data_IF_635678780612
#
_entry.id   IF_635678780612
#
_cell.length_a   1.000
_cell.length_b   1.000
_cell.length_c   1.000
_cell.angle_alpha   90.00
_cell.angle_beta   90.00
_cell.angle_gamma   90.00
#
_symmetry.space_group_name_H-M   'P 1'
#
loop_
_entity.id
_entity.type
_entity.pdbx_description
1 polymer ?
#
# COMPACT_ATOMS: atom_id res chain seq x y z
N UNK A 1 4.63 -14.77 7.22
CA UNK A 1 3.43 -14.75 5.77
C UNK A 1 2.74 -15.80 5.98
N UNK A 2 3.24 -16.91 4.88
CA UNK A 2 2.91 -17.93 5.00
C UNK A 2 1.95 -18.69 6.13
N UNK A 3 2.29 -18.54 7.28
CA UNK A 3 1.41 -18.84 8.62
C UNK A 3 -0.24 -18.34 8.71
N UNK A 4 -0.25 -16.72 8.52
CA UNK A 4 -1.16 -16.09 8.13
C UNK A 4 -1.99 -16.21 6.95
N UNK A 5 -1.52 -17.10 6.20
CA UNK A 5 -2.07 -17.04 5.18
C UNK A 5 -2.90 -18.42 5.10
N UNK A 6 -2.01 -19.65 5.95
CA UNK A 6 -2.37 -21.06 5.37
C UNK A 6 -3.27 -20.80 6.77
N UNK A 7 -3.65 -20.41 7.77
CA UNK A 7 -3.97 -21.00 9.37
C UNK A 7 -5.22 -20.52 9.52
N UNK A 8 -6.10 -21.45 9.69
CA UNK A 8 -7.80 -21.35 9.29
C UNK A 8 -8.70 -20.50 10.90
N UNK A 9 -9.45 -19.93 10.64
CA UNK A 9 -10.18 -19.41 9.19
C UNK A 9 -8.99 -18.31 9.11
N UNK A 10 -9.04 -18.25 7.64
CA UNK A 10 -8.32 -17.00 7.06
C UNK A 10 -9.34 -16.10 6.76
N UNK A 11 -9.00 -14.63 7.43
CA UNK A 11 -9.66 -13.11 7.73
C UNK A 11 -8.21 -12.20 6.80
N UNK A 12 -7.72 -12.83 6.30
CA UNK A 12 -6.66 -12.05 5.40
C UNK A 12 -7.51 -11.52 4.00
N UNK A 13 -7.72 -10.48 4.18
CA UNK A 13 -8.57 -9.81 3.16
C UNK A 13 -7.55 -9.51 2.12
N UNK A 14 -6.69 -8.48 2.31
CA UNK A 14 -5.54 -7.85 1.50
C UNK A 14 -3.95 -8.28 1.83
N UNK A 15 -3.27 -8.34 1.25
CA UNK A 15 -1.71 -8.16 1.51
C UNK A 15 -0.73 -7.53 0.09
N UNK A 16 -0.15 -6.71 1.12
CA UNK A 16 1.08 -6.50 -0.20
C UNK A 16 2.49 -6.09 0.74
N UNK A 17 3.20 -6.83 -0.33
CA UNK A 17 4.77 -7.19 -0.44
C UNK A 17 5.89 -5.67 -0.76
N UNK A 18 6.19 -4.32 -0.02
CA UNK A 18 6.44 -3.91 -0.38
C UNK A 18 8.20 -3.52 -0.40
N UNK A 19 9.69 -2.87 -1.59
CA UNK A 19 10.48 -3.07 -1.33
C UNK A 19 11.31 -4.60 -1.51
N UNK A 20 10.69 -5.81 -2.09
CA UNK A 20 11.20 -7.04 -2.01
C UNK A 20 12.06 -6.60 -3.46
N UNK A 21 13.33 -7.70 -3.53
CA UNK A 21 14.11 -7.29 -4.25
C UNK A 21 14.15 -9.42 -5.14
N UNK A 22 13.94 -9.41 -6.00
CA UNK A 22 13.31 -10.74 -6.78
C UNK A 22 14.45 -12.05 -6.69
N UNK A 23 15.63 -11.84 -6.52
CA UNK A 23 16.76 -12.82 -6.32
C UNK A 23 16.38 -13.60 -4.71
N UNK A 24 16.08 -12.81 -3.38
CA UNK A 24 15.90 -13.04 -2.79
C UNK A 24 14.40 -13.96 -2.39
N UNK A 25 13.50 -13.96 -3.49
CA UNK A 25 12.27 -14.49 -3.77
C UNK A 25 12.50 -16.11 -4.15
N UNK A 26 10.97 -16.43 -3.29
CA UNK A 26 11.31 -18.12 -4.13
C UNK A 26 10.12 -17.94 -4.99
N UNK A 27 10.14 -18.99 -6.10
CA UNK A 27 9.50 -18.56 -7.71
C UNK A 27 7.87 -18.74 -6.99
N UNK A 28 7.72 -20.14 -6.05
CA UNK A 28 6.68 -20.31 -5.63
C UNK A 28 5.82 -19.61 -4.67
N UNK A 29 6.66 -18.45 -3.98
CA UNK A 29 6.24 -17.75 -3.01
C UNK A 29 5.79 -16.74 -3.94
N UNK A 30 6.09 -15.83 -5.34
CA UNK A 30 5.48 -15.64 -6.26
C UNK A 30 4.21 -15.68 -6.97
N UNK A 31 4.10 -16.90 -7.28
CA UNK A 31 2.96 -17.99 -7.82
C UNK A 31 1.83 -17.63 -6.58
N UNK A 32 1.88 -17.77 -5.74
CA UNK A 32 1.38 -17.92 -4.05
C UNK A 32 0.45 -16.46 -3.93
N UNK A 33 1.55 -15.62 -4.56
CA UNK A 33 0.82 -14.13 -4.29
C UNK A 33 0.16 -13.56 -5.63
N UNK A 34 0.56 -14.34 -6.94
CA UNK A 34 -0.31 -13.65 -7.80
C UNK A 34 -1.86 -14.50 -7.89
N UNK A 35 -1.38 -15.91 -7.30
CA UNK A 35 -2.84 -16.63 -7.16
C UNK A 35 -3.94 -16.00 -6.24
N UNK A 36 -3.44 -15.53 -5.30
CA UNK A 36 -4.27 -14.54 -3.80
C UNK A 36 -4.27 -13.38 -4.45
N UNK A 37 -4.34 -12.77 -5.67
CA UNK A 37 -4.50 -11.61 -6.31
C UNK A 37 -3.60 -10.46 -5.36
N UNK A 38 -2.63 -11.05 -4.82
CA UNK A 38 -2.08 -9.73 -3.38
C UNK A 38 -0.55 -9.33 -4.22
N UNK A 39 -0.53 -7.52 -3.58
CA UNK A 39 0.04 -6.95 -4.12
C UNK A 39 1.85 -6.87 -4.17
N UNK A 40 2.63 -6.88 -5.44
CA UNK A 40 4.06 -6.59 -4.84
C UNK A 40 4.67 -5.38 -5.89
N UNK A 41 5.42 -4.66 -4.58
CA UNK A 41 6.14 -3.59 -5.24
C UNK A 41 7.83 -3.62 -5.25
N UNK A 42 8.37 -3.85 -6.20
CA UNK A 42 9.85 -3.78 -6.32
C UNK A 42 10.66 -3.05 -5.04
N UNK A 43 11.76 -2.81 -4.83
CA UNK A 43 12.51 -2.43 -4.48
C UNK A 43 12.92 -1.21 -5.24
N UNK A 44 13.21 -1.10 -6.81
CA UNK A 44 13.28 -0.52 -7.61
C UNK A 44 12.75 0.58 -7.53
N UNK A 45 11.26 0.05 -8.09
CA UNK A 45 9.77 1.20 -7.92
C UNK A 45 9.75 1.70 -6.71
N UNK A 46 9.77 1.02 -5.74
CA UNK A 46 9.77 1.80 -4.45
C UNK A 46 10.43 3.33 -4.31
N UNK A 47 11.99 3.12 -4.83
CA UNK A 47 13.01 4.08 -4.43
C UNK A 47 12.85 4.68 -5.73
N UNK A 48 12.39 3.99 -6.92
CA UNK A 48 12.53 5.12 -8.05
C UNK A 48 11.43 6.08 -7.49
N UNK A 49 9.63 5.93 -7.18
CA UNK A 49 8.65 6.60 -6.70
C UNK A 49 8.14 6.17 -6.12
N UNK A 50 8.45 6.87 -4.38
CA UNK A 50 7.42 6.58 -3.25
C UNK A 50 6.71 6.72 -3.16
N UNK A 51 6.12 7.90 -4.08
CA UNK A 51 4.51 8.03 -3.75
C UNK A 51 3.56 7.01 -4.47
N UNK A 52 3.77 6.03 -5.22
CA UNK A 52 3.46 5.17 -5.85
C UNK A 52 3.18 3.95 -4.65
N UNK A 53 3.66 4.25 -3.73
CA UNK A 53 3.63 3.00 -2.27
C UNK A 53 2.44 3.85 -1.35
N UNK A 54 2.08 5.40 -1.59
CA UNK A 54 1.49 5.99 -0.37
C UNK A 54 -0.10 5.19 -0.63
N UNK A 55 -0.96 4.71 -1.60
CA UNK A 55 -2.09 4.76 -1.46
C UNK A 55 -2.24 2.68 -1.11
N UNK A 56 -1.06 2.30 -0.76
CA UNK A 56 -0.77 0.99 -0.13
C UNK A 56 -0.77 1.51 1.67
N UNK A 57 -0.41 2.41 1.84
CA UNK A 57 -0.06 2.70 3.70
C UNK A 57 -1.70 3.13 3.90
N UNK A 58 -2.30 3.38 2.97
CA UNK A 58 -3.77 4.29 3.30
C UNK A 58 -4.51 3.35 3.11
N UNK A 59 -4.63 2.33 2.58
CA UNK A 59 -5.47 1.04 3.01
C UNK A 59 -5.23 -0.25 3.49
N UNK A 60 -4.07 -0.11 4.31
CA UNK A 60 -3.62 -0.80 5.35
C UNK A 60 -4.22 -0.36 6.88
N UNK A 61 -4.53 -1.55 6.94
CA UNK A 61 -5.03 -1.38 8.38
C UNK A 61 -3.58 -1.44 9.34
N UNK A 62 -2.80 -2.98 9.28
CA UNK A 62 -1.82 -3.46 9.31
C UNK A 62 -0.35 -3.16 8.75
N UNK A 63 0.45 -2.60 9.67
CA UNK A 63 1.94 -2.15 8.58
C UNK A 63 3.11 -2.81 9.45
N UNK A 64 4.09 -3.42 9.05
CA UNK A 64 5.46 -4.05 9.33
C UNK A 64 6.58 -3.67 8.30
N UNK A 65 7.38 -3.32 9.42
CA UNK A 65 8.81 -3.27 8.36
C UNK A 65 9.53 -4.55 9.21
N UNK A 66 10.10 -4.95 8.31
CA UNK A 66 10.95 -5.71 8.58
C UNK A 66 12.75 -5.43 7.95
N UNK A 67 13.40 -4.67 9.21
CA UNK A 67 14.88 -3.85 9.07
C UNK A 67 15.72 -4.37 8.36
N UNK A 68 15.69 -5.89 8.14
CA UNK A 68 16.58 -6.20 7.31
C UNK A 68 16.32 -5.62 5.64
N UNK A 69 14.90 -4.93 5.35
CA UNK A 69 15.00 -4.74 3.89
C UNK A 69 15.86 -3.15 3.37
N UNK A 70 16.45 -2.37 4.67
CA UNK A 70 17.48 -1.39 4.98
C UNK A 70 19.07 -1.63 3.83
N UNK A 71 19.28 -1.36 3.17
CA UNK A 71 20.95 -0.73 2.94
C UNK A 71 21.88 -0.87 4.22
N UNK A 72 22.98 -1.54 3.84
CA UNK A 72 24.24 -1.30 4.80
C UNK A 72 24.37 -0.16 5.18
N UNK A 73 24.31 1.32 4.14
CA UNK A 73 24.46 2.61 4.77
C UNK A 73 23.65 3.03 5.73
N UNK A 74 22.31 2.93 5.57
CA UNK A 74 21.25 3.19 6.05
C UNK A 74 21.56 2.18 7.45
N UNK A 75 21.63 1.18 8.02
CA UNK A 75 22.17 0.64 9.28
C UNK A 75 23.70 0.54 9.42
N UNK A 76 24.52 1.43 9.01
CA UNK A 76 25.71 1.42 9.06
C UNK A 76 26.41 0.22 9.64
N UNK A 77 26.19 -0.98 9.16
CA UNK A 77 26.58 -2.10 8.81
C UNK A 77 27.62 -2.64 7.65
N UNK A 78 28.89 -2.34 7.53
CA UNK A 78 29.76 -2.46 6.41
C UNK A 78 29.51 -3.94 6.08
N UNK A 79 29.67 -4.66 7.29
CA UNK A 79 30.14 -5.81 7.16
C UNK A 79 29.01 -7.01 7.31
N UNK A 80 27.80 -6.89 8.26
CA UNK A 80 26.52 -7.51 7.83
C UNK A 80 25.53 -6.96 6.72
N UNK A 81 25.29 -5.61 6.46
CA UNK A 81 23.87 -4.82 5.85
C UNK A 81 24.39 -5.57 4.15
N UNK A 82 22.98 -5.18 3.63
CA UNK A 82 22.89 -5.36 2.35
C UNK A 82 23.57 -4.84 1.69
N UNK A 83 23.82 -5.18 0.42
CA UNK A 83 24.63 -3.67 -0.31
C UNK A 83 23.56 -2.58 -1.00
N UNK A 84 22.51 -3.53 -1.42
CA UNK A 84 21.24 -3.05 -1.78
C UNK A 84 20.08 -3.05 -0.51
N UNK A 85 18.95 -1.50 -0.76
CA UNK A 85 17.76 -1.73 0.34
C UNK A 85 17.64 -0.46 0.05
N UNK A 86 16.52 -0.05 0.73
CA UNK A 86 15.75 1.02 1.53
C UNK A 86 16.54 1.87 1.96
N UNK A 87 16.58 3.19 1.66
CA UNK A 87 17.79 4.02 2.03
C UNK A 87 16.66 4.87 3.48
N UNK A 88 17.51 5.66 4.34
CA UNK A 88 17.24 6.31 5.27
C UNK A 88 15.78 7.49 5.31
N UNK A 89 15.80 7.56 4.19
CA UNK A 89 14.93 8.34 3.52
C UNK A 89 13.97 8.13 3.64
N UNK A 90 13.97 7.05 2.25
CA UNK A 90 12.84 6.44 2.61
C UNK A 90 11.96 6.02 3.44
N UNK A 91 12.65 4.95 3.75
CA UNK A 91 11.99 4.33 5.11
C UNK A 91 11.08 5.35 6.29
N UNK A 92 11.65 6.50 6.45
CA UNK A 92 11.07 7.83 7.24
C UNK A 92 9.83 7.97 6.24
N UNK A 93 10.11 8.05 4.99
CA UNK A 93 8.83 8.97 4.05
C UNK A 93 7.63 7.44 4.04
N UNK A 94 7.86 6.22 4.01
CA UNK A 94 7.22 5.05 4.14
C UNK A 94 6.56 5.22 5.66
N UNK A 95 7.11 5.38 6.62
CA UNK A 95 7.12 5.44 8.28
C UNK A 95 5.72 6.95 8.16
N UNK A 96 5.64 7.43 7.58
CA UNK A 96 5.23 9.12 7.50
C UNK A 96 3.46 8.54 6.94
N UNK A 97 3.58 7.92 5.47
CA UNK A 97 2.50 7.22 5.03
C UNK A 97 1.27 6.41 6.20
N UNK A 98 2.09 5.34 6.71
CA UNK A 98 1.43 4.75 7.25
C UNK A 98 0.63 6.01 8.71
N UNK A 99 1.64 6.62 9.29
CA UNK A 99 1.28 7.70 10.10
C UNK A 99 -0.41 8.45 9.69
N UNK A 100 0.01 9.11 8.71
CA UNK A 100 -0.87 9.76 7.96
C UNK A 100 -2.45 8.56 7.17
N UNK A 101 -2.25 7.75 7.20
CA UNK A 101 -3.25 7.01 6.95
C UNK A 101 -4.29 7.08 8.22
N UNK A 102 -5.35 6.97 7.90
CA UNK A 102 -6.72 6.99 9.13
C UNK A 102 -7.19 5.92 9.25
N UNK A 103 -6.47 4.63 8.34
CA UNK A 103 -6.94 3.49 8.67
C UNK A 103 -5.65 2.48 9.34
N UNK A 104 -4.79 3.13 9.56
CA UNK A 104 -3.48 2.06 9.87
C UNK A 104 -3.32 2.13 11.62
N UNK A 105 -3.62 1.26 11.91
CA UNK A 105 -4.21 0.96 13.21
C UNK A 105 -3.22 0.44 14.20
N UNK A 106 -2.29 -0.31 13.78
CA UNK A 106 -0.64 -1.08 13.81
C UNK A 106 0.60 -0.86 12.74
N UNK A 107 1.67 -0.53 13.85
CA UNK A 107 3.11 -0.03 12.92
C UNK A 107 3.70 -1.27 13.90
N UNK A 108 4.65 -2.12 13.50
CA UNK A 108 5.61 -2.85 14.05
C UNK A 108 6.89 -3.06 13.33
N UNK A 109 8.37 -2.89 14.17
CA UNK A 109 9.75 -2.38 13.36
C UNK A 109 10.23 -4.22 13.94
N UNK A 110 10.72 -4.87 12.95
CA UNK A 110 11.01 -6.49 13.41
C UNK A 110 12.35 -6.42 12.74
N UNK A 111 13.29 -7.24 13.32
CA UNK A 111 14.37 -7.74 12.98
C UNK A 111 15.60 -6.72 12.87
N UNK A 112 15.66 -5.48 14.07
CA UNK A 112 16.17 -4.55 13.88
C UNK A 112 18.04 -4.93 13.88
N UNK A 113 18.72 -4.54 13.05
CA UNK A 113 20.40 -4.51 13.56
C UNK A 113 20.67 -3.62 14.70
N UNK A 114 21.51 -4.69 15.57
CA UNK A 114 22.12 -4.23 16.64
C UNK A 114 23.50 -3.35 16.32
N UNK A 115 22.94 -1.75 15.67
CA UNK A 115 24.09 -1.09 15.39
C UNK A 115 23.30 0.17 16.05
N UNK A 116 24.38 1.43 16.22
CA UNK A 116 23.95 2.59 17.03
C UNK A 116 23.49 3.54 16.32
N UNK A 117 23.41 3.49 14.94
CA UNK A 117 23.45 4.14 13.87
C UNK A 117 21.35 3.47 13.47
N UNK A 118 21.31 2.28 13.33
CA UNK A 118 19.99 1.19 13.29
C UNK A 118 18.81 2.10 14.63
N UNK A 119 19.55 2.19 15.80
CA UNK A 119 18.83 2.60 16.99
C UNK A 119 18.30 4.09 16.75
N UNK A 120 19.19 5.07 15.88
CA UNK A 120 18.45 6.24 15.96
C UNK A 120 17.91 6.11 14.61
N UNK A 121 17.88 5.55 13.47
CA UNK A 121 16.81 5.43 12.37
C UNK A 121 15.87 4.74 13.02
N UNK A 122 16.13 3.80 14.31
CA UNK A 122 14.33 3.44 14.43
C UNK A 122 13.70 4.52 15.04
N UNK A 123 14.56 5.50 15.86
CA UNK A 123 13.88 6.64 16.32
C UNK A 123 13.16 7.64 15.59
N UNK A 124 14.17 7.56 14.19
CA UNK A 124 13.55 8.53 13.38
C UNK A 124 11.93 8.20 12.92
N UNK A 125 12.25 6.39 12.35
CA UNK A 125 11.14 6.26 11.94
C UNK A 125 9.81 6.24 12.62
N UNK A 126 10.11 6.40 13.78
CA UNK A 126 8.50 6.07 15.08
C UNK A 126 8.40 7.82 15.10
N UNK A 127 9.18 8.53 15.34
CA UNK A 127 9.19 9.98 15.13
C UNK A 127 8.13 10.48 13.75
N UNK A 128 8.38 10.14 13.00
CA UNK A 128 7.66 10.72 11.26
C UNK A 128 6.54 9.64 11.95
N UNK A 129 6.73 8.33 11.68
CA UNK A 129 5.12 7.82 12.12
C UNK A 129 4.03 8.62 13.07
N UNK A 130 4.84 9.33 14.36
CA UNK A 130 4.01 9.95 14.88
C UNK A 130 3.59 11.38 14.05
N UNK A 131 4.17 12.20 13.97
CA UNK A 131 4.29 12.71 13.05
C UNK A 131 3.05 13.00 12.07
N UNK A 132 3.04 12.38 10.89
CA UNK A 132 2.03 11.76 10.39
C UNK A 132 0.72 11.49 10.85
N UNK A 133 0.88 10.66 11.77
CA UNK A 133 -0.38 11.15 12.84
C UNK A 133 -1.39 11.97 13.62
N UNK A 134 -0.30 12.76 14.11
CA UNK A 134 -0.87 14.21 13.95
C UNK A 134 -1.68 14.94 12.88
N UNK A 135 -0.76 15.00 11.11
CA UNK A 135 -1.83 15.31 9.82
C UNK A 135 -2.46 14.30 9.64
N UNK A 136 -3.09 13.30 10.52
CA UNK A 136 -4.18 12.81 9.90
C UNK A 136 -5.20 13.48 8.89
N UNK A 137 -6.03 12.93 7.95
CA UNK A 137 -7.06 13.40 7.41
C UNK A 137 -8.61 13.29 8.00
N UNK A 138 -8.70 12.07 8.80
CA UNK A 138 -9.78 11.99 9.57
C UNK A 138 -10.95 11.87 8.42
N UNK A 139 -10.48 11.12 6.94
CA UNK A 139 -10.96 11.12 5.71
C UNK A 139 -12.07 9.42 5.73
N UNK A 140 -11.76 8.75 6.91
CA UNK A 140 -12.04 7.02 7.25
C UNK A 140 -13.32 7.17 8.17
N UNK A 141 -14.41 6.21 7.94
CA UNK A 141 -14.36 6.12 6.50
C UNK A 141 -15.45 6.86 5.64
N UNK A 142 -14.38 6.28 4.08
CA UNK A 142 -14.50 7.47 3.02
C UNK A 142 -15.93 8.20 2.52
N UNK A 143 -16.60 8.78 2.75
CA UNK A 143 -18.11 9.68 2.92
C UNK A 143 -17.68 10.48 1.22
N UNK A 144 -18.15 9.93 0.38
CA UNK A 144 -18.35 10.10 -0.86
C UNK A 144 -19.22 11.52 -1.08
N UNK A 145 -20.71 11.92 -0.57
CA UNK A 145 -21.60 12.53 -0.60
C UNK A 145 -20.83 14.43 -0.57
N UNK A 146 -20.36 14.50 0.20
CA UNK A 146 -19.34 16.03 0.68
C UNK A 146 -18.19 15.83 0.78
N UNK A 147 -18.26 16.95 -0.37
CA UNK A 147 -16.17 17.10 -0.41
C UNK A 147 -15.55 16.58 -1.22
N UNK A 148 -16.06 16.03 -2.33
CA UNK A 148 -15.50 14.85 -2.91
C UNK A 148 -15.80 15.27 -4.38
N UNK A 149 -14.98 15.69 -5.61
CA UNK A 149 -14.68 15.80 -6.87
C UNK A 149 -15.30 14.47 -7.50
N UNK A 150 -16.63 13.63 -7.88
CA UNK A 150 -16.08 12.71 -9.06
C UNK A 150 -16.13 12.78 -10.54
N UNK A 151 -15.23 11.77 -10.93
CA UNK A 151 -14.88 11.65 -12.62
C UNK A 151 -15.31 10.02 -13.15
N UNK A 152 -15.94 10.41 -14.03
CA UNK A 152 -16.20 8.90 -14.61
C UNK A 152 -15.20 8.59 -15.98
N UNK A 153 -14.53 7.78 -16.19
CA UNK A 153 -14.07 7.46 -17.39
C UNK A 153 -14.56 5.97 -17.81
N UNK A 154 -15.46 6.15 -18.56
CA UNK A 154 -15.96 5.21 -19.79
C UNK A 154 -14.59 4.62 -20.72
N UNK A 155 -14.23 3.26 -20.37
CA UNK A 155 -13.35 2.32 -21.17
C UNK A 155 -14.61 2.20 -22.11
N UNK A 156 -13.67 0.93 -23.23
CA UNK A 156 -14.28 0.03 -24.05
C UNK A 156 -15.54 -0.89 -23.66
N UNK A 157 -15.43 -1.71 -22.73
CA UNK A 157 -16.05 -2.32 -22.17
C UNK A 157 -16.60 -2.33 -20.49
N UNK A 158 -16.25 -1.06 -19.79
CA UNK A 158 -16.87 -0.68 -18.86
C UNK A 158 -16.61 0.48 -18.39
N UNK A 159 -17.24 1.01 -17.09
CA UNK A 159 -16.75 2.51 -16.82
C UNK A 159 -16.34 2.32 -15.46
N UNK A 160 -15.29 3.13 -15.00
CA UNK A 160 -14.12 3.16 -14.01
C UNK A 160 -14.70 4.57 -13.54
N UNK A 161 -15.10 4.75 -12.33
CA UNK A 161 -16.10 5.89 -11.18
C UNK A 161 -14.31 6.01 -10.52
N UNK A 162 -13.87 7.68 -10.22
CA UNK A 162 -12.92 7.87 -9.18
C UNK A 162 -13.26 9.46 -8.65
N UNK A 163 -12.92 8.82 -7.06
CA UNK A 163 -13.03 10.22 -6.70
C UNK A 163 -12.06 11.15 -5.75
N UNK A 164 -11.43 12.14 -5.99
CA UNK A 164 -10.79 12.83 -5.69
C UNK A 164 -11.54 13.64 -4.13
N UNK A 165 -10.81 14.30 -3.00
CA UNK A 165 -11.11 14.50 -1.94
C UNK A 165 -10.61 16.16 -2.21
N UNK A 166 -11.80 17.02 -2.00
CA UNK A 166 -10.82 18.72 -1.93
C UNK A 166 -10.18 19.08 -0.79
N UNK A 167 -10.19 18.16 0.66
CA UNK A 167 -9.65 17.87 1.36
C UNK A 167 -8.31 17.71 1.36
N UNK A 168 -7.74 16.56 1.26
CA UNK A 168 -6.50 16.06 1.01
C UNK A 168 -5.69 15.60 -0.58
N UNK A 169 -6.78 15.95 -1.42
CA UNK A 169 -6.40 15.88 -2.28
C UNK A 169 -5.97 14.54 -3.03
N UNK A 170 -6.09 13.80 -2.20
CA UNK A 170 -6.30 12.32 -2.29
C UNK A 170 -7.37 11.58 -3.22
N UNK A 171 -6.79 10.38 -3.89
CA UNK A 171 -7.58 9.65 -5.24
C UNK A 171 -8.36 8.52 -4.32
N UNK A 172 -8.99 7.62 -4.76
CA UNK A 172 -10.26 7.28 -4.52
C UNK A 172 -10.59 6.49 -5.57
N UNK A 173 -11.01 5.39 -6.31
CA UNK A 173 -11.71 4.67 -7.33
C UNK A 173 -12.90 3.44 -6.56
N UNK A 174 -13.93 3.49 -7.73
CA UNK A 174 -14.68 2.84 -6.89
C UNK A 174 -14.91 1.34 -7.70
N UNK A 175 -14.86 0.67 -6.44
CA UNK A 175 -14.96 -1.10 -7.43
C UNK A 175 -17.08 -1.19 -7.43
N UNK A 176 -17.27 -1.47 -8.50
CA UNK A 176 -18.58 -1.75 -8.86
C UNK A 176 -18.22 -3.42 -9.22
N UNK A 177 -19.19 -3.84 -8.17
CA UNK A 177 -19.52 -5.36 -8.31
C UNK A 177 -20.68 -5.86 -9.35
N UNK A 178 -20.39 -6.10 -11.13
CA UNK A 178 -21.56 -5.87 -11.76
C UNK A 178 -21.99 -7.23 -11.64
N UNK A 179 -21.60 -8.32 -10.72
CA UNK A 179 -22.77 -9.37 -10.37
C UNK A 179 -23.91 -8.84 -10.25
N UNK A 180 -24.67 -9.44 -11.48
CA UNK A 180 -26.55 -9.26 -11.54
C UNK A 180 -27.39 -10.06 -10.66
N UNK A 181 -26.72 -10.27 -9.68
CA UNK A 181 -27.31 -11.64 -8.80
C UNK A 181 -28.26 -11.25 -7.48
N UNK A 182 -27.96 -9.62 -6.86
CA UNK A 182 -29.39 -9.45 -5.96
C UNK A 182 -28.85 -7.78 -5.73
N UNK A 183 -30.27 -7.33 -5.45
CA UNK A 183 -30.92 -5.71 -5.72
C UNK A 183 -30.53 -5.23 -4.61
N UNK A 184 -29.75 -5.61 -3.43
CA UNK A 184 -30.13 -5.61 -2.12
C UNK A 184 -28.58 -5.15 -1.64
N UNK A 185 -27.87 -3.90 -1.53
CA UNK A 185 -26.87 -3.00 -1.21
C UNK A 185 -26.23 -2.89 -2.11
N UNK A 186 -25.78 -1.93 -3.14
CA UNK A 186 -24.23 -1.89 -3.88
C UNK A 186 -23.95 -1.00 -2.85
N UNK A 187 -23.04 -1.94 -1.93
CA UNK A 187 -21.60 -1.14 -1.14
C UNK A 187 -20.87 -1.03 -2.52
N UNK A 188 -20.53 0.61 -2.77
CA UNK A 188 -19.41 0.54 -3.65
C UNK A 188 -18.23 0.18 -2.82
N UNK A 189 -17.48 -0.67 -2.82
CA UNK A 189 -16.06 -0.51 -1.90
C UNK A 189 -15.24 0.64 -2.84
N UNK A 190 -14.50 1.49 -2.13
CA UNK A 190 -13.43 2.45 -2.73
C UNK A 190 -12.04 1.90 -2.28
N UNK A 191 -11.23 2.08 -3.38
CA UNK A 191 -9.53 1.85 -3.03
C UNK A 191 -9.06 2.86 -3.23
N UNK A 192 -7.85 3.17 -2.26
CA UNK A 192 -7.37 4.47 -2.20
C UNK A 192 -6.33 4.22 -3.81
N UNK A 193 -5.93 5.06 -5.04
CA UNK A 193 -5.58 5.01 -5.89
C UNK A 193 -4.63 6.71 -5.69
N UNK A 194 -3.36 6.73 -6.81
CA UNK A 194 -2.75 8.05 -7.37
C UNK A 194 -3.55 8.69 -8.66
N UNK A 195 -3.44 9.61 -8.64
CA UNK A 195 -3.92 10.65 -9.25
C UNK A 195 -3.08 9.93 -10.72
N UNK A 196 -2.00 9.42 -11.21
CA UNK A 196 -1.60 8.69 -12.15
C UNK A 196 -2.38 7.34 -12.87
N UNK A 197 -3.00 6.81 -11.70
CA UNK A 197 -3.67 5.70 -12.31
C UNK A 197 -5.03 6.38 -13.14
N UNK A 198 -5.90 7.58 -12.45
CA UNK A 198 -7.05 7.90 -13.29
C UNK A 198 -6.36 8.23 -14.64
N UNK A 199 -5.55 9.21 -14.53
CA UNK A 199 -4.64 9.31 -16.05
C UNK A 199 -4.63 8.40 -16.89
N UNK A 200 -4.03 7.53 -16.33
CA UNK A 200 -3.31 6.18 -17.14
C UNK A 200 -4.98 5.45 -17.60
N UNK A 201 -6.02 5.74 -16.90
CA UNK A 201 -7.39 5.01 -17.14
C UNK A 201 -7.45 6.06 -17.77
N UNK A 202 -7.59 7.14 -18.16
CA UNK A 202 -8.47 8.13 -19.30
C UNK A 202 -7.55 7.62 -20.92
N UNK A 203 -6.18 6.93 -20.64
CA UNK A 203 -5.43 6.66 -21.70
C UNK A 203 -5.97 4.98 -22.05
N UNK A 204 -7.09 4.28 -21.75
CA UNK A 204 -7.42 3.61 -21.45
C UNK A 204 -6.44 2.24 -21.08
N UNK A 205 -6.00 2.39 -20.29
CA UNK A 205 -5.00 1.72 -19.30
C UNK A 205 -5.45 1.59 -17.78
N UNK A 206 -6.53 0.25 -17.72
CA UNK A 206 -6.88 -0.31 -16.44
C UNK A 206 -5.83 -0.42 -15.54
N UNK A 207 -5.50 0.32 -13.97
CA UNK A 207 -4.98 0.23 -13.34
C UNK A 207 -4.75 -1.20 -12.53
N UNK A 208 -3.37 -2.07 -12.66
CA UNK A 208 -3.32 -3.30 -11.57
C UNK A 208 -4.15 -3.52 -10.31
N UNK A 209 -3.94 -2.55 -9.38
CA UNK A 209 -4.97 -2.45 -7.97
C UNK A 209 -6.38 -2.88 -8.34
N UNK A 210 -6.80 -1.76 -9.51
CA UNK A 210 -8.02 -1.91 -9.05
C UNK A 210 -8.90 -3.58 -9.82
N UNK A 211 -7.62 -3.93 -10.78
CA UNK A 211 -8.19 -5.49 -11.49
C UNK A 211 -7.81 -6.48 -10.37
N UNK A 212 -6.95 -6.56 -9.58
CA UNK A 212 -6.59 -7.20 -8.14
C UNK A 212 -7.57 -7.47 -7.36
N UNK A 213 -8.19 -6.36 -6.65
CA UNK A 213 -9.13 -5.74 -5.72
C UNK A 213 -10.56 -6.33 -6.40
N UNK A 214 -10.94 -6.35 -7.54
CA UNK A 214 -12.25 -7.01 -7.97
C UNK A 214 -12.07 -8.54 -8.13
N UNK A 215 -10.87 -8.81 -8.23
CA UNK A 215 -10.48 -10.18 -8.52
C UNK A 215 -10.34 -11.02 -6.92
N UNK A 216 -10.40 -10.00 -5.74
CA UNK A 216 -10.01 -10.79 -4.88
C UNK A 216 -11.50 -10.47 -3.76
N UNK A 217 -12.61 -9.49 -4.33
CA UNK A 217 -13.95 -9.71 -3.93
C UNK A 217 -14.85 -10.94 -4.87
N UNK A 218 -14.55 -11.47 -6.03
CA UNK A 218 -15.36 -11.90 -6.58
C UNK A 218 -14.89 -13.79 -6.55
#
# INVERSE_FOLDING_TARGET
>A
MSKIIMEKPNVLNNYTNLGFQNYYCAIEEKDLMDKLYFEGIRLGQVLDDTQLVEPVFRDADIVGFDMKCLSWEATADPLKGQPNGIDSRTICALSRYAGISDRVGFIGLYELPSTPMMNQLAAQIVWYFIEGVQYRFDEYPVNIKEGFLKYSVTLSDQTIVFYKSEKSNRWWMELTNDTHLDNKIKTSALIACTKNDYESTVNDFIPERWFNAIKRIN
#
